data_IF_983208684344
#
_entry.id   IF_983208684344
#
_cell.length_a   1.000
_cell.length_b   1.000
_cell.length_c   1.000
_cell.angle_alpha   90.00
_cell.angle_beta   90.00
_cell.angle_gamma   90.00
#
_symmetry.space_group_name_H-M   'P 1'
#
loop_
_entity.id
_entity.type
_entity.pdbx_description
1 polymer ?
#
# COMPACT_ATOMS: atom_id res chain seq x y z
N UNK A 1 34.73 13.50 27.78
CA UNK A 1 33.79 13.99 27.60
C UNK A 1 33.21 13.39 26.32
N UNK A 2 33.03 11.99 26.02
CA UNK A 2 32.61 11.05 24.68
C UNK A 2 31.43 11.60 24.14
N UNK A 3 31.61 12.91 22.94
CA UNK A 3 30.56 13.27 22.42
C UNK A 3 29.77 11.69 21.60
N UNK A 4 28.41 11.60 22.22
CA UNK A 4 27.71 10.57 22.04
C UNK A 4 27.53 11.05 20.05
N UNK A 5 27.89 10.02 19.36
CA UNK A 5 27.08 10.95 18.00
C UNK A 5 25.30 10.55 18.15
N UNK A 6 25.08 10.75 17.43
CA UNK A 6 23.29 11.08 17.34
C UNK A 6 22.94 9.39 16.41
N UNK A 7 22.45 8.76 16.97
CA UNK A 7 21.85 7.15 16.68
C UNK A 7 20.69 7.98 15.65
N UNK A 8 21.00 7.67 14.03
CA UNK A 8 19.99 7.63 13.10
C UNK A 8 19.35 6.43 12.82
N UNK A 9 17.86 6.41 13.45
CA UNK A 9 17.40 4.95 13.54
C UNK A 9 16.11 5.33 12.04
N UNK A 10 16.45 3.89 11.58
CA UNK A 10 15.62 3.84 9.85
C UNK A 10 14.93 2.45 10.36
N UNK A 11 14.68 2.27 11.50
CA UNK A 11 13.67 0.63 12.08
C UNK A 11 12.66 1.37 11.73
N UNK A 12 11.96 2.43 11.55
CA UNK A 12 11.03 2.96 11.56
C UNK A 12 10.39 3.82 10.42
N UNK A 13 9.65 4.04 9.41
CA UNK A 13 9.39 4.99 8.18
C UNK A 13 8.45 5.97 8.95
N UNK A 14 8.65 6.55 9.96
CA UNK A 14 7.54 7.63 10.25
C UNK A 14 8.37 8.90 10.38
N UNK A 15 7.48 9.69 9.38
CA UNK A 15 7.77 10.93 9.09
C UNK A 15 8.36 11.82 10.01
N UNK A 16 8.61 13.05 9.92
CA UNK A 16 9.04 13.68 11.20
C UNK A 16 8.08 14.82 11.21
N UNK A 17 7.85 15.12 12.57
CA UNK A 17 6.35 15.95 12.94
C UNK A 17 6.55 17.31 12.10
N UNK A 18 7.61 18.12 12.17
CA UNK A 18 7.26 19.47 11.20
C UNK A 18 7.39 19.31 9.38
N UNK A 19 6.67 18.32 8.82
CA UNK A 19 6.85 17.66 7.70
C UNK A 19 4.97 17.68 7.50
N UNK A 20 4.64 17.70 8.58
CA UNK A 20 2.79 17.52 8.62
C UNK A 20 2.33 19.13 8.25
N UNK A 21 2.00 19.29 7.07
CA UNK A 21 1.32 20.71 6.63
C UNK A 21 -0.33 20.70 7.49
N UNK A 22 -0.31 20.84 8.91
CA UNK A 22 -1.53 20.44 9.56
C UNK A 22 -2.36 21.80 9.79
N UNK A 23 -1.65 23.38 9.28
CA UNK A 23 -2.90 24.32 8.98
C UNK A 23 -3.45 23.95 7.74
N UNK A 24 -3.23 23.59 7.01
CA UNK A 24 -3.50 22.94 5.27
C UNK A 24 -4.46 22.35 5.64
N UNK A 25 -4.36 20.92 6.19
CA UNK A 25 -5.02 20.01 6.59
C UNK A 25 -6.89 20.26 7.32
N UNK A 26 -6.30 21.03 8.55
CA UNK A 26 -7.30 22.16 9.24
C UNK A 26 -8.05 22.05 7.97
N UNK A 27 -7.69 23.51 7.46
CA UNK A 27 -8.70 24.33 6.31
C UNK A 27 -9.42 23.45 5.13
N UNK A 28 -8.72 22.42 4.42
CA UNK A 28 -9.13 21.24 4.20
C UNK A 28 -10.29 20.29 4.47
N UNK A 29 -10.28 20.03 6.16
CA UNK A 29 -11.05 19.60 6.06
C UNK A 29 -12.00 20.28 6.91
N UNK A 30 -12.36 21.56 7.35
CA UNK A 30 -13.11 22.65 7.65
C UNK A 30 -13.93 22.37 5.99
N UNK A 31 -13.35 22.89 5.24
CA UNK A 31 -13.89 22.62 4.27
C UNK A 31 -14.75 22.00 3.45
N UNK A 32 -14.09 20.62 3.30
CA UNK A 32 -14.83 19.36 3.56
C UNK A 32 -16.45 18.93 4.08
N UNK A 33 -16.10 19.60 5.25
CA UNK A 33 -17.27 19.38 6.45
C UNK A 33 -18.45 20.43 5.96
N UNK A 34 -18.28 21.49 5.75
CA UNK A 34 -18.94 22.63 5.13
C UNK A 34 -19.67 21.82 4.00
N UNK A 35 -18.78 21.56 3.02
CA UNK A 35 -19.26 21.45 1.38
C UNK A 35 -20.34 20.03 1.51
N UNK A 36 -19.53 18.84 1.98
CA UNK A 36 -19.75 17.50 2.30
C UNK A 36 -20.65 16.95 3.77
N UNK A 37 -20.37 17.40 4.60
CA UNK A 37 -20.71 17.16 6.10
C UNK A 37 -21.97 16.52 6.29
N UNK A 38 -22.98 16.05 5.45
CA UNK A 38 -24.12 15.19 5.65
C UNK A 38 -24.07 14.03 4.80
N UNK A 39 -23.19 13.56 3.85
CA UNK A 39 -22.59 12.77 3.13
C UNK A 39 -21.34 11.79 3.96
N UNK A 40 -20.20 13.24 4.54
CA UNK A 40 -19.12 12.04 4.75
C UNK A 40 -19.47 11.86 6.13
N UNK A 41 -20.10 12.54 7.25
CA UNK A 41 -20.64 12.27 8.31
C UNK A 41 -21.51 10.88 8.50
N UNK A 42 -22.44 10.67 7.50
CA UNK A 42 -22.85 9.21 7.28
C UNK A 42 -22.09 7.48 7.01
N UNK A 43 -22.34 6.70 6.63
CA UNK A 43 -21.83 5.38 6.09
C UNK A 43 -21.26 5.49 5.16
N UNK A 44 -20.36 5.47 4.78
CA UNK A 44 -19.36 5.22 3.41
C UNK A 44 -20.15 4.57 2.53
N UNK A 45 -20.28 4.92 1.16
CA UNK A 45 -20.43 4.21 0.20
C UNK A 45 -18.81 2.85 0.24
N UNK A 46 -19.45 1.80 -0.03
CA UNK A 46 -18.49 0.35 0.34
C UNK A 46 -17.25 0.95 -0.98
N UNK A 47 -17.40 1.37 -2.04
CA UNK A 47 -16.05 2.16 -2.96
C UNK A 47 -15.51 3.16 -2.60
N UNK A 48 -16.21 3.65 -1.84
CA UNK A 48 -15.11 5.38 -0.83
C UNK A 48 -16.40 6.57 -1.36
N UNK A 49 -15.68 7.35 -0.89
CA UNK A 49 -16.22 9.14 -1.42
C UNK A 49 -16.06 9.00 -2.96
N UNK A 50 -17.44 9.44 -3.47
CA UNK A 50 -17.36 9.36 -5.32
C UNK A 50 -16.47 10.57 -5.57
N UNK A 51 -16.33 12.37 -5.03
CA UNK A 51 -15.32 13.07 -5.41
C UNK A 51 -14.07 12.49 -5.32
N UNK A 52 -13.50 11.69 -4.32
CA UNK A 52 -11.92 11.37 -4.22
C UNK A 52 -11.35 10.50 -5.73
N UNK A 53 -12.98 9.44 -5.52
CA UNK A 53 -12.89 8.71 -6.69
C UNK A 53 -12.70 9.40 -8.18
N UNK A 54 -13.13 9.99 -8.72
CA UNK A 54 -13.23 10.83 -9.70
C UNK A 54 -12.12 11.64 -9.73
N UNK A 55 -11.49 11.82 -8.59
CA UNK A 55 -9.95 12.52 -8.76
C UNK A 55 -9.13 11.82 -8.85
N UNK A 56 -8.82 10.78 -8.04
CA UNK A 56 -7.44 9.36 -8.23
C UNK A 56 -7.98 8.60 -9.96
N UNK A 57 -9.29 8.43 -10.43
CA UNK A 57 -9.65 8.13 -11.75
C UNK A 57 -8.60 8.92 -12.65
N UNK A 58 -9.11 10.12 -12.97
CA UNK A 58 -8.69 10.87 -13.38
C UNK A 58 -7.33 10.88 -13.69
N UNK A 59 -6.49 10.74 -12.34
CA UNK A 59 -5.23 10.99 -12.25
C UNK A 59 -4.48 9.60 -12.69
N UNK A 60 -5.37 8.77 -13.12
CA UNK A 60 -5.13 7.18 -12.67
C UNK A 60 -5.02 7.03 -14.52
N UNK A 61 -5.75 7.78 -15.23
CA UNK A 61 -6.64 7.75 -16.34
C UNK A 61 -7.44 6.26 -16.66
N UNK A 62 -8.77 6.01 -15.61
CA UNK A 62 -9.36 5.04 -15.72
C UNK A 62 -10.83 5.59 -15.43
N UNK A 63 -11.66 4.47 -15.46
CA UNK A 63 -13.03 5.33 -15.36
C UNK A 63 -13.20 4.93 -13.57
N UNK A 64 -14.16 5.78 -13.24
CA UNK A 64 -14.11 6.12 -11.81
C UNK A 64 -15.05 4.42 -10.73
N UNK A 65 -15.46 3.89 -11.60
CA UNK A 65 -16.00 2.56 -11.63
C UNK A 65 -14.46 1.40 -11.50
N UNK A 66 -13.75 2.12 -11.33
CA UNK A 66 -12.18 1.06 -11.55
C UNK A 66 -11.75 1.53 -10.23
N UNK A 67 -11.87 2.35 -9.27
CA UNK A 67 -11.20 2.71 -8.27
C UNK A 67 -12.49 2.47 -6.86
N UNK A 68 -11.20 2.20 -6.20
CA UNK A 68 -11.61 2.07 -4.48
C UNK A 68 -11.08 2.55 -3.88
N UNK A 69 -11.27 2.98 -2.54
CA UNK A 69 -10.80 3.96 -1.86
C UNK A 69 -10.79 3.47 -0.07
N UNK A 70 -9.44 2.67 0.69
CA UNK A 70 -9.35 2.13 1.57
C UNK A 70 -8.96 3.08 2.59
N UNK A 71 -8.71 2.24 3.85
CA UNK A 71 -8.12 2.87 4.91
C UNK A 71 -6.83 1.93 4.70
N UNK A 72 -5.63 3.19 3.85
CA UNK A 72 -4.37 2.50 4.25
C UNK A 72 -3.76 1.56 3.05
N UNK A 73 -2.76 1.09 2.51
CA UNK A 73 -2.40 0.50 1.68
C UNK A 73 -2.62 -1.35 1.93
N UNK A 74 -1.86 -0.97 3.01
CA UNK A 74 -2.32 -2.46 4.03
C UNK A 74 -3.51 -2.98 3.86
N UNK A 75 -4.52 -2.13 3.84
CA UNK A 75 -5.90 -3.03 3.86
C UNK A 75 -6.17 -3.35 2.43
N UNK A 76 -5.87 -2.73 1.34
CA UNK A 76 -5.97 -2.76 0.38
C UNK A 76 -5.22 -4.22 -0.54
N UNK A 77 -3.99 -3.96 0.24
CA UNK A 77 -3.33 -5.22 0.12
C UNK A 77 -3.68 -6.74 0.71
N UNK A 78 -4.04 -6.93 1.98
CA UNK A 78 -5.01 -8.13 2.48
C UNK A 78 -6.31 -8.40 1.87
N UNK A 79 -6.85 -6.92 1.42
CA UNK A 79 -8.25 -7.38 0.53
C UNK A 79 -7.92 -8.19 -1.11
N UNK A 80 -6.52 -7.66 -1.49
CA UNK A 80 -5.96 -8.55 -2.45
C UNK A 80 -5.69 -9.88 -2.54
N UNK A 81 -4.76 -9.90 -1.53
CA UNK A 81 -4.51 -11.20 -1.08
C UNK A 81 -5.26 -12.31 -1.00
N UNK A 82 -6.65 -11.82 -0.16
CA UNK A 82 -7.73 -12.69 -0.21
C UNK A 82 -8.55 -12.93 -1.63
N UNK A 83 -8.43 -12.16 -2.05
CA UNK A 83 -9.50 -12.19 -3.45
C UNK A 83 -8.38 -13.02 -4.33
N UNK A 84 -6.87 -13.15 -4.56
CA UNK A 84 -6.26 -13.37 -5.34
C UNK A 84 -5.33 -14.30 -5.22
N UNK A 85 -5.15 -14.96 -4.08
CA UNK A 85 -4.19 -16.30 -3.43
C UNK A 85 -5.34 -17.51 -2.57
N UNK A 86 -5.14 -18.83 -2.75
CA UNK A 86 -5.61 -19.44 -2.62
C UNK A 86 -4.67 -20.30 -1.63
N UNK A 87 -4.67 -21.50 -1.23
CA UNK A 87 -4.20 -22.30 -0.36
C UNK A 87 -2.84 -22.99 -1.46
N UNK A 88 -1.61 -22.08 -0.93
CA UNK A 88 -0.82 -23.45 -2.16
C UNK A 88 -0.55 -22.04 -3.20
N UNK A 89 -1.13 -21.22 -3.84
CA UNK A 89 -0.43 -19.90 -4.03
C UNK A 89 0.81 -19.72 -4.15
N UNK A 90 2.03 -19.39 -4.85
CA UNK A 90 3.15 -18.81 -5.21
C UNK A 90 2.65 -17.60 -5.40
N UNK A 91 3.72 -16.97 -4.21
CA UNK A 91 3.93 -15.43 -4.79
C UNK A 91 5.37 -15.40 -4.66
N UNK A 92 5.88 -14.11 -5.76
CA UNK A 92 7.45 -14.11 -5.95
C UNK A 92 7.45 -12.62 -5.27
N UNK A 93 8.61 -12.34 -4.59
CA UNK A 93 8.75 -11.48 -3.54
C UNK A 93 10.15 -10.91 -3.80
N UNK A 94 10.53 -9.39 -3.76
CA UNK A 94 11.49 -8.71 -3.41
C UNK A 94 12.55 -9.22 -2.04
N UNK A 95 13.12 -9.55 -1.96
CA UNK A 95 14.25 -9.43 -1.02
C UNK A 95 15.24 -8.64 -0.71
N UNK A 96 15.47 -7.58 0.15
CA UNK A 96 14.31 -7.77 1.49
C UNK A 96 13.14 -7.28 0.98
N UNK A 97 11.90 -7.52 1.51
CA UNK A 97 10.40 -6.40 1.91
C UNK A 97 10.21 -6.37 2.45
N UNK A 98 8.90 -5.56 2.67
CA UNK A 98 8.13 -5.38 3.74
C UNK A 98 7.30 -6.41 5.00
N UNK A 99 8.01 -6.52 5.53
CA UNK A 99 7.32 -7.66 6.59
C UNK A 99 6.06 -7.73 7.25
N UNK A 100 5.33 -6.60 6.95
CA UNK A 100 3.96 -6.95 6.75
C UNK A 100 3.07 -6.98 5.84
N UNK A 101 3.48 -6.81 4.52
CA UNK A 101 2.84 -7.62 3.30
C UNK A 101 3.62 -9.22 3.15
N UNK A 102 4.57 -9.13 3.59
CA UNK A 102 4.99 -10.52 3.66
C UNK A 102 3.65 -11.65 4.56
N UNK A 103 3.60 -11.15 5.69
CA UNK A 103 2.43 -11.38 6.51
C UNK A 103 1.03 -11.44 6.50
N UNK A 104 0.91 -10.64 5.89
CA UNK A 104 -0.44 -10.54 4.87
C UNK A 104 -0.45 -11.69 3.82
N UNK A 105 0.36 -11.90 3.04
CA UNK A 105 0.66 -12.96 1.80
C UNK A 105 0.47 -14.30 2.67
N UNK A 106 1.19 -14.51 3.84
CA UNK A 106 0.67 -16.41 4.20
C UNK A 106 -0.03 -16.06 5.09
N UNK A 107 -1.09 -15.51 5.68
CA UNK A 107 -2.10 -15.44 6.37
C UNK A 107 -3.47 -15.92 5.33
N UNK A 108 -3.11 -14.95 4.30
CA UNK A 108 -3.89 -15.35 2.91
C UNK A 108 -3.64 -16.85 2.37
N UNK A 109 -2.45 -17.49 2.90
CA UNK A 109 -2.00 -18.81 2.11
C UNK A 109 -1.59 -18.89 1.37
N UNK A 110 -0.46 -18.13 0.79
CA UNK A 110 0.50 -17.86 -0.65
C UNK A 110 2.07 -18.34 0.09
N UNK A 111 2.54 -18.77 -0.54
CA UNK A 111 3.58 -19.55 -0.23
C UNK A 111 5.20 -18.43 -0.80
N UNK A 112 5.60 -17.81 -0.41
CA UNK A 112 6.36 -16.67 -0.77
C UNK A 112 7.73 -17.47 -1.56
N UNK A 113 8.32 -16.83 -2.25
CA UNK A 113 9.40 -17.66 -3.21
C UNK A 113 10.34 -15.72 -3.09
N UNK A 114 11.40 -15.31 -2.68
CA UNK A 114 12.35 -14.34 -2.60
C UNK A 114 13.10 -14.84 -3.94
N UNK A 115 13.32 -13.33 -4.42
CA UNK A 115 14.18 -13.07 -5.63
C UNK A 115 14.98 -11.68 -4.57
N UNK A 116 16.44 -11.52 -4.71
CA UNK A 116 17.03 -10.76 -4.10
C UNK A 116 16.88 -9.37 -5.31
N UNK A 117 17.12 -8.46 -4.67
CA UNK A 117 16.99 -7.14 -4.97
C UNK A 117 18.75 -6.96 -6.21
N UNK A 118 18.72 -6.35 -7.24
CA UNK A 118 19.88 -5.87 -8.02
C UNK A 118 19.25 -4.62 -7.32
N UNK A 119 20.82 -3.79 -8.41
CA UNK A 119 20.61 -2.59 -8.62
C UNK A 119 19.70 -2.03 -9.22
N UNK A 120 19.16 -1.99 -10.32
CA UNK A 120 18.02 -1.74 -10.70
C UNK A 120 16.44 -2.07 -10.81
N UNK A 121 16.12 -3.17 -9.82
CA UNK A 121 15.59 -4.16 -9.09
C UNK A 121 15.31 -5.45 -8.90
N UNK A 122 14.29 -5.98 -8.78
CA UNK A 122 14.51 -7.39 -8.80
C UNK A 122 14.55 -8.48 -10.59
N UNK A 123 15.65 -9.47 -10.24
CA UNK A 123 16.09 -9.82 -11.25
C UNK A 123 15.01 -10.71 -11.87
N UNK A 124 14.31 -9.96 -12.92
CA UNK A 124 13.01 -10.39 -13.99
C UNK A 124 13.65 -11.43 -14.60
N UNK A 125 15.15 -11.62 -15.31
CA UNK A 125 15.00 -12.94 -15.89
C UNK A 125 15.00 -14.19 -15.07
N UNK A 126 15.43 -14.17 -13.55
CA UNK A 126 15.14 -15.29 -12.75
C UNK A 126 13.65 -15.74 -12.30
N UNK A 127 12.75 -14.52 -12.42
CA UNK A 127 11.24 -15.02 -12.22
C UNK A 127 11.07 -15.56 -13.29
N UNK A 128 11.58 -15.24 -14.86
CA UNK A 128 10.73 -15.74 -15.97
C UNK A 128 11.43 -17.04 -16.18
N UNK A 129 12.80 -17.38 -15.66
CA UNK A 129 13.07 -18.85 -15.72
C UNK A 129 12.06 -19.86 -14.48
N UNK A 130 11.77 -19.23 -13.32
CA UNK A 130 10.70 -19.76 -12.28
C UNK A 130 9.94 -20.29 -13.20
N UNK A 131 8.96 -19.44 -13.75
CA UNK A 131 7.90 -19.14 -14.27
C UNK A 131 7.69 -20.50 -15.46
N UNK A 132 8.93 -20.64 -16.17
CA UNK A 132 9.04 -21.97 -17.03
C UNK A 132 9.61 -23.05 -16.72
N UNK A 133 9.70 -23.15 -15.79
CA UNK A 133 10.05 -24.44 -14.55
C UNK A 133 8.55 -25.10 -14.03
N UNK A 134 7.94 -24.55 -14.11
CA UNK A 134 6.59 -24.48 -13.66
C UNK A 134 6.30 -25.14 -12.38
N UNK A 135 6.83 -23.89 -11.48
CA UNK A 135 6.59 -23.62 -10.06
C UNK A 135 5.39 -22.20 -10.22
N UNK A 136 4.40 -23.01 -9.52
CA UNK A 136 3.40 -22.40 -9.63
C UNK A 136 2.61 -21.91 -8.30
#
# INVERSE_FOLDING_TARGET
MSESRPRVQLTRGVPPVESFPIAQLAECAAAVLHEYGDVVLQYAPVRGFAPLRALLAREAGVDDDRVIVGQGSLQLQDFCARYLLGTGSVVYVEEPSYDRALTIIRRAGGQLVGFPLEEDGADIDAVEARLESGER
#
